data_IF_765991317414
#
_entry.id   IF_765991317414
#
_cell.length_a   1.000
_cell.length_b   1.000
_cell.length_c   1.000
_cell.angle_alpha   90.00
_cell.angle_beta   90.00
_cell.angle_gamma   90.00
#
_symmetry.space_group_name_H-M   'P 1'
#
loop_
_entity.id
_entity.type
_entity.pdbx_description
1 polymer ?
#
# COMPACT_ATOMS: atom_id res chain seq x y z
N UNK A 1 -31.00 59.40 -30.28
CA UNK A 1 -29.89 58.94 -28.97
C UNK A 1 -29.86 57.48 -29.49
N UNK A 2 -29.19 57.35 -30.06
CA UNK A 2 -28.84 55.67 -30.14
C UNK A 2 -28.28 55.19 -29.14
N UNK A 3 -29.21 54.01 -28.45
CA UNK A 3 -28.47 53.28 -27.79
C UNK A 3 -27.22 51.85 -28.01
N UNK A 4 -26.17 51.81 -27.18
CA UNK A 4 -25.06 51.38 -27.56
C UNK A 4 -25.31 49.95 -26.91
N UNK A 5 -25.66 49.28 -27.26
CA UNK A 5 -25.53 47.41 -26.64
C UNK A 5 -24.30 47.22 -26.39
N UNK A 6 -23.76 46.88 -25.28
CA UNK A 6 -22.24 46.25 -24.91
C UNK A 6 -22.51 44.87 -24.85
N UNK A 7 -22.06 43.77 -25.59
CA UNK A 7 -21.95 42.72 -25.68
C UNK A 7 -20.60 42.42 -24.60
N UNK A 8 -21.17 41.47 -23.21
CA UNK A 8 -19.74 41.01 -22.63
C UNK A 8 -19.18 40.30 -23.18
N UNK A 9 -17.46 40.52 -23.20
CA UNK A 9 -16.28 39.64 -23.80
C UNK A 9 -15.92 38.88 -23.06
N UNK A 10 -16.49 37.15 -23.54
CA UNK A 10 -16.03 36.29 -22.51
C UNK A 10 -14.58 35.90 -23.02
N UNK A 11 -14.05 35.91 -21.37
CA UNK A 11 -12.09 36.53 -21.94
C UNK A 11 -12.52 34.16 -21.25
N UNK A 12 -12.47 33.89 -22.64
CA UNK A 12 -11.87 32.22 -22.58
C UNK A 12 -10.43 32.26 -21.87
N UNK A 13 -9.80 31.93 -20.49
CA UNK A 13 -8.44 31.70 -20.47
C UNK A 13 -8.07 30.17 -20.45
N UNK A 14 -7.56 30.17 -21.93
CA UNK A 14 -6.85 28.39 -22.19
C UNK A 14 -5.89 28.47 -20.76
N UNK A 15 -5.98 27.60 -19.86
CA UNK A 15 -4.90 27.28 -19.47
C UNK A 15 -4.04 26.41 -20.32
N UNK A 16 -2.49 27.29 -20.17
CA UNK A 16 -1.54 26.56 -21.09
C UNK A 16 -1.78 25.04 -20.50
N UNK A 17 -1.71 23.96 -21.04
CA UNK A 17 -1.24 22.41 -21.19
C UNK A 17 0.36 22.60 -21.06
N UNK A 18 0.73 21.96 -20.12
CA UNK A 18 2.26 21.78 -19.61
C UNK A 18 2.64 21.20 -20.67
N UNK A 19 3.51 21.64 -20.95
CA UNK A 19 4.25 20.47 -22.28
C UNK A 19 5.30 19.81 -22.25
N UNK A 20 4.79 18.25 -22.07
CA UNK A 20 5.64 17.32 -21.75
C UNK A 20 6.85 17.28 -21.99
N UNK A 21 8.10 16.99 -21.33
CA UNK A 21 9.86 16.95 -21.45
C UNK A 21 10.29 15.46 -21.82
N UNK A 22 11.51 15.09 -22.59
CA UNK A 22 11.97 13.90 -22.86
C UNK A 22 11.76 13.19 -21.97
N UNK A 23 12.49 13.29 -20.46
CA UNK A 23 12.59 12.95 -19.78
C UNK A 23 11.43 12.29 -18.60
N UNK A 24 10.13 13.10 -18.97
CA UNK A 24 8.90 12.46 -18.55
C UNK A 24 8.47 11.39 -19.73
N UNK A 25 8.71 11.33 -20.80
CA UNK A 25 8.53 10.23 -21.76
C UNK A 25 9.04 9.51 -21.48
N UNK A 26 10.56 9.28 -21.43
CA UNK A 26 11.30 8.03 -21.11
C UNK A 26 10.57 6.97 -19.36
N UNK A 27 10.50 8.29 -18.69
CA UNK A 27 10.33 7.56 -17.30
C UNK A 27 8.45 7.00 -17.31
N UNK A 28 7.71 7.56 -18.13
CA UNK A 28 6.49 7.36 -18.60
C UNK A 28 6.28 5.66 -19.31
N UNK A 29 7.26 5.66 -20.32
CA UNK A 29 7.75 4.44 -20.97
C UNK A 29 8.43 3.38 -20.20
N UNK A 30 9.24 3.76 -19.02
CA UNK A 30 10.22 3.10 -18.21
C UNK A 30 8.97 2.16 -17.14
N UNK A 31 7.54 2.85 -16.61
CA UNK A 31 6.91 2.64 -15.72
C UNK A 31 6.02 1.45 -16.29
N UNK A 32 5.67 1.98 -18.15
CA UNK A 32 4.63 1.08 -18.50
C UNK A 32 5.53 -0.19 -18.42
N UNK A 33 6.61 -0.05 -18.89
CA UNK A 33 7.38 -1.43 -19.05
C UNK A 33 7.42 -2.17 -17.71
N UNK A 34 7.80 -1.69 -16.78
CA UNK A 34 7.86 -2.43 -15.13
C UNK A 34 6.35 -2.73 -14.43
N UNK A 35 5.50 -2.35 -15.04
CA UNK A 35 3.72 -2.94 -14.68
C UNK A 35 3.09 -3.73 -15.54
N UNK A 36 4.31 -4.48 -16.46
CA UNK A 36 3.93 -5.68 -17.71
C UNK A 36 2.58 -6.42 -16.85
N UNK A 37 3.57 -6.78 -15.79
CA UNK A 37 2.51 -8.13 -14.76
C UNK A 37 1.54 -8.05 -13.96
N UNK A 38 1.63 -6.42 -13.92
CA UNK A 38 0.51 -5.93 -12.82
C UNK A 38 -1.50 -6.34 -13.70
N UNK A 39 -2.19 -6.43 -13.38
CA UNK A 39 -3.69 -6.66 -13.49
C UNK A 39 -4.43 -4.84 -13.64
N UNK A 40 -3.47 -4.52 -15.19
CA UNK A 40 -4.42 -3.27 -15.34
C UNK A 40 -5.56 -3.04 -16.19
N UNK A 41 -6.36 -1.94 -15.26
CA UNK A 41 -7.83 -1.48 -16.22
C UNK A 41 -7.58 -0.65 -17.34
N UNK A 42 -7.93 -0.64 -18.32
CA UNK A 42 -7.69 0.31 -19.33
C UNK A 42 -5.81 0.59 -19.74
N UNK A 43 -5.97 2.04 -20.28
CA UNK A 43 -4.48 1.83 -20.86
C UNK A 43 -3.67 3.16 -19.77
N UNK A 44 -2.41 2.86 -19.11
CA UNK A 44 -1.89 3.93 -18.33
C UNK A 44 -1.44 5.37 -19.22
N UNK A 45 -1.57 6.09 -18.53
CA UNK A 45 -1.79 7.70 -19.51
C UNK A 45 -0.94 8.60 -18.83
N UNK A 46 -0.68 9.79 -19.41
CA UNK A 46 0.16 11.07 -18.79
C UNK A 46 -0.94 11.86 -18.56
N UNK A 47 -1.32 12.49 -17.26
CA UNK A 47 -2.10 13.37 -16.51
C UNK A 47 -1.75 14.49 -15.95
N UNK A 48 -2.40 15.54 -16.26
CA UNK A 48 -1.89 16.77 -15.35
C UNK A 48 -2.20 16.35 -13.68
N UNK A 49 -1.71 16.64 -12.52
CA UNK A 49 -1.89 16.35 -11.71
C UNK A 49 -1.17 17.62 -10.18
N UNK A 50 -1.85 17.88 -9.32
CA UNK A 50 -1.91 18.75 -8.14
C UNK A 50 -0.79 18.00 -7.42
N UNK A 51 0.35 18.20 -6.72
CA UNK A 51 1.17 17.35 -5.82
C UNK A 51 0.65 17.81 -4.40
N UNK A 52 1.03 17.49 -3.27
CA UNK A 52 0.62 17.47 -2.27
C UNK A 52 0.98 18.87 -1.46
N UNK A 53 2.00 19.49 -2.39
CA UNK A 53 2.83 20.76 -2.25
C UNK A 53 2.19 21.78 -2.97
N UNK A 54 0.84 21.63 -3.61
CA UNK A 54 0.54 22.83 -4.24
C UNK A 54 1.08 22.57 -5.59
N UNK A 55 2.47 21.99 -6.39
CA UNK A 55 2.98 21.71 -7.18
C UNK A 55 2.12 21.71 -8.96
N UNK A 56 1.80 21.89 -9.70
CA UNK A 56 1.33 21.48 -10.74
C UNK A 56 2.92 20.65 -11.35
N UNK A 57 2.21 19.14 -12.15
CA UNK A 57 3.29 18.62 -12.50
C UNK A 57 2.15 17.44 -13.65
N UNK A 58 2.89 16.56 -14.18
CA UNK A 58 2.78 15.41 -15.07
C UNK A 58 3.16 14.36 -14.20
N UNK A 59 1.65 13.34 -13.72
CA UNK A 59 1.65 12.23 -13.46
C UNK A 59 1.75 10.99 -14.03
N UNK A 60 2.02 9.91 -14.36
CA UNK A 60 2.03 8.60 -14.51
C UNK A 60 0.35 8.33 -13.60
N UNK A 61 -0.83 7.74 -14.70
CA UNK A 61 -1.86 7.62 -13.89
C UNK A 61 -2.07 6.16 -14.70
N UNK A 62 -2.37 5.67 -13.47
CA UNK A 62 -2.32 4.01 -13.70
C UNK A 62 -3.42 3.68 -12.84
N UNK A 63 -4.52 2.78 -13.76
CA UNK A 63 -5.70 1.70 -12.55
C UNK A 63 -5.42 0.20 -12.91
N UNK A 64 -5.00 -0.34 -11.35
CA UNK A 64 -4.96 -1.61 -11.14
C UNK A 64 -6.22 -2.21 -10.34
N UNK A 65 -6.11 -3.56 -11.05
CA UNK A 65 -6.64 -4.18 -9.82
C UNK A 65 -6.00 -4.88 -8.44
N UNK A 66 -6.76 -4.31 -7.51
CA UNK A 66 -6.30 -4.45 -6.11
C UNK A 66 -6.00 -6.05 -5.84
N UNK A 67 -5.32 -7.00 -6.71
CA UNK A 67 -5.00 -8.32 -6.52
C UNK A 67 -3.64 -8.27 -7.20
N UNK A 68 -3.13 -9.21 -6.41
CA UNK A 68 -1.78 -9.54 -6.81
C UNK A 68 -1.90 -10.51 -7.79
N UNK A 69 -0.92 -10.55 -8.85
CA UNK A 69 -0.80 -11.00 -9.99
C UNK A 69 0.45 -12.35 -10.21
N UNK A 70 1.32 -12.36 -8.68
CA UNK A 70 1.86 -12.91 -8.95
C UNK A 70 2.07 -14.05 -7.79
N UNK A 71 1.25 -14.33 -6.76
CA UNK A 71 1.09 -14.94 -6.16
C UNK A 71 -0.64 -15.19 -6.16
N UNK A 72 -0.47 -16.57 -4.98
CA UNK A 72 -2.15 -16.73 -4.14
C UNK A 72 -1.99 -15.89 -3.17
N UNK A 73 -2.88 -15.17 -2.58
CA UNK A 73 -3.07 -14.40 -1.49
C UNK A 73 -3.52 -15.43 0.11
N UNK A 74 -3.30 -14.94 1.39
CA UNK A 74 -3.00 -15.94 2.24
C UNK A 74 -2.42 -17.64 2.41
N UNK A 75 -2.56 -18.55 3.29
CA UNK A 75 -3.73 -18.58 4.01
C UNK A 75 -3.29 -17.68 4.94
N UNK A 76 -4.56 -17.08 5.53
CA UNK A 76 -4.37 -16.05 7.19
C UNK A 76 -4.65 -16.46 8.34
N UNK A 77 -5.68 -17.52 8.51
CA UNK A 77 -6.09 -17.88 9.51
C UNK A 77 -6.24 -19.51 9.47
N UNK A 78 -5.13 -19.88 10.67
CA UNK A 78 -5.54 -21.66 10.97
C UNK A 78 -6.78 -22.28 10.97
N UNK A 79 -7.28 -23.29 11.29
CA UNK A 79 -8.37 -23.53 11.67
C UNK A 79 -8.23 -24.31 13.24
N UNK A 80 -7.22 -24.56 13.45
CA UNK A 80 -7.00 -25.31 14.76
C UNK A 80 -5.75 -25.44 15.28
N UNK A 81 -5.92 -25.29 16.85
CA UNK A 81 -4.54 -24.90 17.48
C UNK A 81 -3.58 -26.23 16.93
N UNK A 82 -3.70 -26.85 16.02
CA UNK A 82 -2.48 -27.72 16.01
C UNK A 82 -2.47 -27.85 14.08
N UNK A 83 -2.61 -26.81 13.95
CA UNK A 83 -2.30 -26.51 12.41
C UNK A 83 -0.90 -25.48 12.35
N UNK A 84 0.00 -26.11 11.40
CA UNK A 84 1.40 -25.87 11.16
C UNK A 84 1.38 -23.96 10.49
N UNK A 85 2.64 -23.96 10.13
CA UNK A 85 2.35 -22.21 9.47
C UNK A 85 2.19 -22.74 7.90
N UNK A 86 2.32 -23.36 7.68
CA UNK A 86 1.44 -23.63 5.80
C UNK A 86 0.18 -23.46 5.71
N UNK A 87 -0.62 -23.59 7.25
CA UNK A 87 -2.16 -23.09 7.46
C UNK A 87 -2.37 -22.02 7.96
N UNK A 88 -1.42 -21.08 8.21
CA UNK A 88 -1.67 -19.52 8.81
C UNK A 88 -1.11 -18.97 8.23
N UNK A 89 -1.51 -17.31 8.48
CA UNK A 89 -0.53 -16.24 7.99
C UNK A 89 0.51 -15.99 8.76
N UNK A 90 1.36 -15.10 8.82
CA UNK A 90 1.71 -14.01 9.70
C UNK A 90 1.33 -13.11 10.58
N UNK A 91 2.25 -12.36 11.29
CA UNK A 91 1.67 -11.21 12.44
C UNK A 91 2.85 -10.63 12.79
N UNK A 92 3.11 -9.55 13.09
CA UNK A 92 4.01 -8.97 13.33
C UNK A 92 4.05 -8.87 14.94
N UNK A 93 4.94 -9.34 15.42
CA UNK A 93 5.36 -9.25 17.46
C UNK A 93 6.51 -9.47 17.80
N UNK A 94 6.91 -8.39 18.69
CA UNK A 94 8.27 -8.70 19.35
C UNK A 94 9.00 -8.00 18.37
N UNK A 95 8.96 -7.30 17.36
CA UNK A 95 9.63 -6.68 16.15
C UNK A 95 9.86 -8.00 15.33
N UNK A 96 8.82 -8.80 15.28
CA UNK A 96 9.09 -9.91 14.66
C UNK A 96 8.15 -10.07 13.48
N UNK A 97 8.19 -10.75 12.29
CA UNK A 97 7.25 -11.53 11.93
C UNK A 97 7.15 -13.24 11.98
N UNK A 98 6.14 -13.66 12.40
CA UNK A 98 5.74 -14.78 12.90
C UNK A 98 4.74 -15.14 12.46
N UNK A 99 4.61 -16.83 12.40
CA UNK A 99 3.60 -17.59 11.69
C UNK A 99 2.65 -17.38 12.74
N UNK A 100 1.27 -17.71 11.93
CA UNK A 100 -0.08 -17.49 12.61
C UNK A 100 -0.20 -19.02 12.75
N UNK A 101 0.34 -19.90 13.28
CA UNK A 101 0.23 -21.31 13.43
C UNK A 101 -0.98 -21.34 14.23
N UNK A 102 -1.15 -23.00 15.11
CA UNK A 102 -2.18 -23.02 16.30
C UNK A 102 -1.15 -23.05 17.36
N UNK A 103 0.21 -23.09 17.55
CA UNK A 103 0.83 -23.00 18.61
C UNK A 103 0.64 -21.33 19.17
N UNK A 104 0.94 -20.59 17.87
CA UNK A 104 0.60 -19.29 18.64
C UNK A 104 -0.47 -18.72 18.74
N UNK A 105 -1.71 -19.29 18.09
CA UNK A 105 -3.01 -18.80 18.54
C UNK A 105 -3.23 -19.33 20.28
N UNK A 106 -2.96 -20.69 20.46
CA UNK A 106 -2.86 -21.22 21.44
C UNK A 106 -2.41 -20.61 22.76
N UNK A 107 -1.12 -19.37 22.32
CA UNK A 107 -0.19 -18.63 22.97
C UNK A 107 -0.45 -17.55 23.16
N UNK A 108 -1.40 -16.39 22.69
CA UNK A 108 -1.91 -15.27 22.76
C UNK A 108 -1.98 -14.83 24.32
N UNK A 109 -2.02 -15.57 24.97
CA UNK A 109 -2.82 -14.84 26.29
C UNK A 109 -1.08 -14.96 26.90
N UNK A 110 -0.03 -15.76 27.03
CA UNK A 110 0.95 -15.54 26.89
C UNK A 110 2.18 -14.65 26.31
N UNK A 111 1.88 -13.95 25.04
CA UNK A 111 2.85 -13.66 23.77
C UNK A 111 2.33 -11.64 24.63
N UNK A 112 1.08 -11.39 25.00
CA UNK A 112 0.60 -10.42 25.07
C UNK A 112 0.25 -10.29 26.93
N UNK A 113 0.68 -11.27 27.54
CA UNK A 113 0.37 -11.42 29.10
C UNK A 113 -0.99 -10.85 29.46
N UNK A 114 -2.12 -10.89 28.94
CA UNK A 114 -3.54 -11.17 28.93
C UNK A 114 -4.68 -12.39 28.41
N UNK A 115 -4.48 -12.85 29.89
CA UNK A 115 -5.24 -13.72 30.12
C UNK A 115 -6.48 -13.74 29.03
N UNK A 116 -7.42 -12.67 28.90
CA UNK A 116 -8.72 -11.95 28.04
C UNK A 116 -8.05 -12.73 26.55
N UNK A 117 -7.47 -13.02 26.34
CA UNK A 117 -7.16 -13.74 25.13
C UNK A 117 -7.11 -15.04 25.02
N UNK A 118 -8.39 -15.71 24.04
CA UNK A 118 -9.19 -17.02 24.28
C UNK A 118 -9.85 -16.95 22.46
N UNK A 119 -8.78 -17.23 21.52
CA UNK A 119 -9.26 -17.02 20.47
C UNK A 119 -9.66 -18.66 19.59
N UNK A 120 -9.96 -19.50 20.65
CA UNK A 120 -10.19 -20.77 20.15
C UNK A 120 -10.89 -22.26 21.40
N UNK A 121 -11.49 -22.48 21.06
CA UNK A 121 -12.46 -23.79 22.00
C UNK A 121 -11.61 -24.56 22.41
N UNK A 122 -11.21 -23.92 23.92
CA UNK A 122 -10.60 -25.03 24.80
C UNK A 122 -10.89 -26.49 24.80
N UNK A 123 -12.07 -27.04 24.50
CA UNK A 123 -12.28 -28.64 24.13
C UNK A 123 -12.25 -29.01 22.79
N UNK A 124 -12.25 -28.44 21.55
CA UNK A 124 -12.17 -28.90 20.79
C UNK A 124 -10.85 -28.66 20.17
N UNK A 125 -10.38 -27.54 20.35
CA UNK A 125 -8.83 -26.67 19.46
C UNK A 125 -9.52 -26.07 18.46
N UNK A 126 -10.49 -25.53 18.04
CA UNK A 126 -10.61 -25.18 17.20
C UNK A 126 -10.83 -23.84 17.26
N UNK A 127 -10.28 -22.90 15.88
CA UNK A 127 -10.02 -21.21 16.12
C UNK A 127 -10.95 -20.94 15.89
N UNK A 128 -11.29 -19.71 16.39
CA UNK A 128 -12.64 -18.83 16.70
C UNK A 128 -12.10 -18.20 14.89
N UNK A 129 -12.83 -18.41 13.84
CA UNK A 129 -12.34 -17.52 12.51
C UNK A 129 -13.55 -16.80 12.32
N UNK A 130 -13.64 -15.53 11.65
CA UNK A 130 -14.17 -14.83 10.57
C UNK A 130 -13.86 -15.29 9.18
N UNK A 131 -14.52 -15.96 8.45
CA UNK A 131 -14.53 -16.01 7.60
C UNK A 131 -15.17 -15.58 6.12
N UNK A 132 -15.56 -15.98 4.73
CA UNK A 132 -16.29 -15.67 3.99
C UNK A 132 -16.56 -14.12 3.73
N UNK A 133 -18.09 -13.81 3.53
CA UNK A 133 -18.22 -12.02 3.32
C UNK A 133 -18.30 -11.07 4.87
N UNK A 134 -18.63 -11.72 5.81
CA UNK A 134 -17.99 -10.92 7.43
C UNK A 134 -16.95 -10.55 7.89
N UNK A 135 -16.13 -12.05 7.35
CA UNK A 135 -15.04 -11.84 7.39
C UNK A 135 -13.87 -10.13 6.78
N UNK A 136 -14.72 -10.42 5.40
CA UNK A 136 -13.80 -9.12 4.61
C UNK A 136 -14.46 -7.58 5.33
N UNK A 137 -16.05 -7.67 5.86
CA UNK A 137 -16.54 -6.38 6.44
C UNK A 137 -15.64 -6.41 7.75
N UNK A 138 -15.34 -7.08 8.49
CA UNK A 138 -14.62 -7.16 9.49
C UNK A 138 -13.15 -6.53 9.40
N UNK A 139 -12.28 -7.31 8.51
CA UNK A 139 -10.80 -6.67 8.07
C UNK A 139 -11.01 -5.43 8.05
N UNK A 140 -12.09 -4.51 7.51
CA UNK A 140 -12.30 -3.29 6.55
C UNK A 140 -12.97 -2.26 8.80
N UNK A 141 -12.81 -3.06 9.32
CA UNK A 141 -13.52 -2.61 10.68
C UNK A 141 -12.55 -2.61 11.66
N UNK A 142 -11.21 -1.71 11.69
CA UNK A 142 -10.59 -1.87 12.75
C UNK A 142 -11.24 -1.21 14.33
N UNK A 143 -12.45 -0.10 14.32
CA UNK A 143 -13.13 0.22 15.64
C UNK A 143 -14.29 -1.11 16.03
N UNK A 144 -14.79 -1.84 15.11
CA UNK A 144 -15.53 -3.15 15.62
C UNK A 144 -17.02 -2.23 15.70
N UNK A 145 -17.41 -1.26 14.85
CA UNK A 145 -18.92 -1.00 14.42
C UNK A 145 -19.76 -1.98 13.87
N UNK A 146 -18.90 -3.07 13.76
CA UNK A 146 -19.95 -4.01 13.17
C UNK A 146 -20.30 -5.10 14.51
N UNK A 147 -19.77 -4.82 15.57
CA UNK A 147 -20.26 -5.49 16.66
C UNK A 147 -19.68 -7.11 16.76
N UNK A 148 -19.41 -7.26 16.40
CA UNK A 148 -18.58 -8.72 16.55
C UNK A 148 -17.97 -9.03 18.00
N UNK A 149 -18.07 -10.20 18.25
CA UNK A 149 -17.61 -10.32 19.67
C UNK A 149 -15.99 -10.15 19.59
N UNK A 150 -15.52 -9.99 20.72
CA UNK A 150 -13.58 -10.41 21.18
C UNK A 150 -12.86 -11.60 20.67
N UNK A 151 -11.94 -11.52 20.48
CA UNK A 151 -11.05 -12.94 20.29
C UNK A 151 -11.44 -13.99 18.78
N UNK A 152 -11.62 -13.24 17.71
CA UNK A 152 -11.20 -13.61 16.41
C UNK A 152 -10.52 -13.74 15.60
N UNK A 153 -10.04 -14.45 14.71
CA UNK A 153 -8.82 -14.80 13.43
C UNK A 153 -9.96 -13.90 12.39
N UNK A 154 -9.16 -12.84 11.88
CA UNK A 154 -10.41 -12.26 10.58
C UNK A 154 -9.55 -12.94 9.12
N UNK A 155 -10.58 -13.41 8.65
CA UNK A 155 -10.07 -14.42 7.36
C UNK A 155 -10.65 -14.14 6.22
N UNK A 156 -10.38 -12.60 5.07
CA UNK A 156 -11.01 -12.49 4.39
C UNK A 156 -9.82 -12.96 2.65
N UNK A 157 -11.25 -13.25 1.72
CA UNK A 157 -10.38 -13.70 0.75
C UNK A 157 -10.97 -12.52 -0.49
N UNK A 158 -9.82 -12.27 -1.17
CA UNK A 158 -10.75 -11.61 -2.22
C UNK A 158 -11.93 -12.22 -3.05
N UNK A 159 -12.34 -13.74 -3.16
CA UNK A 159 -13.75 -13.61 -3.84
C UNK A 159 -14.78 -13.48 -2.82
N UNK A 160 -14.86 -13.55 -1.43
CA UNK A 160 -15.53 -12.86 -0.31
C UNK A 160 -16.05 -11.22 -0.63
N UNK A 161 -14.98 -10.50 -1.36
CA UNK A 161 -15.61 -8.72 -0.84
C UNK A 161 -16.50 -8.83 -2.02
N UNK A 162 -16.99 -9.71 -3.02
CA UNK A 162 -18.36 -10.25 -3.79
C UNK A 162 -18.18 -8.84 -5.22
N UNK A 163 -17.01 -8.22 -4.89
CA UNK A 163 -16.61 -6.86 -6.40
C UNK A 163 -15.65 -7.13 -6.54
N UNK A 164 -14.87 -6.40 -8.10
CA UNK A 164 -13.42 -6.04 -8.22
C UNK A 164 -13.26 -4.90 -7.24
N UNK A 165 -11.97 -4.96 -6.86
CA UNK A 165 -11.50 -3.39 -6.08
C UNK A 165 -10.81 -3.49 -6.96
N UNK A 166 -10.69 -2.07 -7.68
CA UNK A 166 -9.81 -0.94 -8.59
C UNK A 166 -9.68 0.19 -7.74
N UNK A 167 -8.23 0.42 -8.19
CA UNK A 167 -7.51 1.54 -7.43
C UNK A 167 -6.74 2.30 -8.36
N UNK A 168 -7.10 4.02 -8.73
CA UNK A 168 -6.23 4.69 -9.73
C UNK A 168 -5.18 5.67 -8.58
N UNK A 169 -4.23 5.41 -9.88
CA UNK A 169 -2.91 5.94 -9.17
C UNK A 169 -2.69 7.33 -9.70
N UNK A 170 -1.85 8.27 -9.34
CA UNK A 170 -1.38 9.38 -9.48
C UNK A 170 0.12 10.00 -9.37
N UNK A 171 1.21 9.16 -9.98
CA UNK A 171 2.44 9.32 -9.36
C UNK A 171 2.84 10.06 -10.52
N UNK A 172 3.79 10.87 -9.82
CA UNK A 172 4.57 12.56 -10.52
C UNK A 172 5.51 11.68 -11.41
N UNK A 173 5.76 12.34 -12.56
CA UNK A 173 6.83 11.70 -13.39
C UNK A 173 8.66 12.12 -13.40
N UNK A 174 7.96 13.71 -12.78
CA UNK A 174 9.36 13.73 -12.16
C UNK A 174 9.08 14.45 -10.58
N UNK A 175 10.08 13.82 -9.46
CA UNK A 175 9.79 13.86 -8.20
C UNK A 175 10.26 15.57 -7.60
N UNK A 176 9.47 16.13 -6.93
CA UNK A 176 9.45 17.44 -6.67
C UNK A 176 9.62 17.71 -5.23
N UNK A 177 10.71 17.87 -4.72
CA UNK A 177 11.22 17.99 -2.99
C UNK A 177 9.98 18.67 -2.25
N UNK A 178 9.75 18.20 -0.93
CA UNK A 178 8.73 18.38 -0.33
C UNK A 178 9.86 19.48 0.54
N UNK A 179 8.78 20.58 1.28
CA UNK A 179 9.11 21.33 1.64
C UNK A 179 9.01 20.99 3.52
N UNK A 180 8.29 20.03 3.69
CA UNK A 180 7.87 19.56 5.03
C UNK A 180 7.61 18.00 4.94
N UNK A 181 8.76 17.54 5.45
CA UNK A 181 8.84 16.00 5.76
C UNK A 181 7.96 15.71 6.83
N UNK A 182 7.23 14.63 6.52
CA UNK A 182 6.04 14.50 7.45
C UNK A 182 6.56 12.96 7.89
N UNK A 183 6.97 12.60 9.26
CA UNK A 183 7.52 11.61 9.81
C UNK A 183 6.73 10.42 9.88
N UNK A 184 4.84 10.76 9.08
CA UNK A 184 4.18 9.61 9.27
C UNK A 184 3.57 10.20 7.96
N UNK A 185 3.43 8.64 7.61
CA UNK A 185 2.63 8.53 5.91
C UNK A 185 1.23 7.68 6.48
N UNK A 186 0.01 8.87 5.92
CA UNK A 186 -1.54 8.29 6.20
C UNK A 186 -2.11 7.25 5.38
N UNK A 187 -2.41 6.72 5.55
CA UNK A 187 -3.78 5.43 4.84
C UNK A 187 -4.25 6.12 3.36
N UNK A 188 -4.72 7.18 3.15
CA UNK A 188 -5.33 7.83 1.78
C UNK A 188 -4.94 7.62 0.39
N UNK A 189 -3.49 7.64 0.56
CA UNK A 189 -2.66 7.96 -0.75
C UNK A 189 -1.74 6.69 -0.57
N UNK A 190 -1.54 5.77 0.44
CA UNK A 190 -0.49 5.01 1.03
C UNK A 190 0.57 5.29 0.66
N UNK A 191 1.76 4.37 0.37
CA UNK A 191 3.33 4.41 0.16
C UNK A 191 3.53 4.57 -0.88
N UNK A 192 2.98 3.76 -1.86
CA UNK A 192 3.22 3.68 -3.58
C UNK A 192 2.68 2.45 -4.03
N UNK A 193 2.94 1.87 -5.40
CA UNK A 193 2.48 1.08 -6.04
C UNK A 193 3.82 -0.17 -6.39
N UNK A 194 3.55 -1.21 -5.94
CA UNK A 194 4.34 -2.60 -6.24
C UNK A 194 4.07 -2.66 -7.80
N UNK A 195 5.15 -3.74 -8.46
CA UNK A 195 5.03 -3.70 -9.37
C UNK A 195 3.91 -4.73 -10.56
N UNK A 196 3.46 -5.56 -9.11
CA UNK A 196 2.41 -6.74 -9.79
C UNK A 196 0.75 -6.00 -9.48
N UNK A 197 1.45 -4.67 -9.22
CA UNK A 197 -0.18 -3.99 -8.83
C UNK A 197 -0.76 -3.83 -7.72
N UNK A 198 0.15 -3.97 -6.88
CA UNK A 198 -0.45 -4.18 -5.25
C UNK A 198 0.02 -2.84 -4.68
N UNK A 199 -0.96 -2.08 -3.97
CA UNK A 199 -0.66 -1.53 -2.72
C UNK A 199 0.07 -1.39 -1.65
N UNK A 200 1.39 -0.46 -1.53
CA UNK A 200 2.14 -0.52 -0.28
C UNK A 200 1.33 0.62 0.91
N UNK A 201 0.47 0.38 1.40
CA UNK A 201 -0.06 1.17 2.40
C UNK A 201 0.74 1.41 3.39
N UNK A 202 -0.04 2.27 4.21
CA UNK A 202 0.44 2.71 5.52
C UNK A 202 0.61 1.87 6.72
N UNK A 203 1.42 2.08 7.54
CA UNK A 203 1.10 1.30 8.75
C UNK A 203 0.09 0.57 9.37
N UNK A 204 -0.05 -0.71 9.46
CA UNK A 204 -1.66 -1.30 9.88
C UNK A 204 -1.48 -0.78 11.58
N UNK A 205 -3.17 -0.41 11.82
CA UNK A 205 -3.33 -0.01 13.31
C UNK A 205 -3.67 -1.32 14.41
N UNK A 206 -1.92 -1.81 14.96
CA UNK A 206 -2.01 -2.56 15.61
C UNK A 206 -2.47 -2.04 16.77
N UNK A 207 -2.55 -1.20 17.06
CA UNK A 207 -3.18 -0.81 18.66
C UNK A 207 -4.34 -1.12 18.92
N UNK A 208 -5.40 -0.47 17.52
CA UNK A 208 -6.49 -0.98 17.65
C UNK A 208 -7.08 -2.73 17.56
N UNK A 209 -6.31 -3.37 16.62
CA UNK A 209 -6.15 -4.60 15.88
C UNK A 209 -6.17 -5.55 17.42
N UNK A 210 -5.11 -5.43 18.56
CA UNK A 210 -5.08 -5.78 19.73
C UNK A 210 -6.04 -5.59 20.79
N UNK A 211 -6.45 -4.06 20.62
CA UNK A 211 -7.38 -3.68 21.58
C UNK A 211 -8.95 -4.71 22.10
N UNK A 212 -9.08 -5.13 20.47
CA UNK A 212 -10.70 -5.88 20.45
C UNK A 212 -10.02 -7.59 20.56
N UNK A 213 -8.86 -7.85 20.78
CA UNK A 213 -8.23 -9.19 21.58
C UNK A 213 -8.72 -9.60 19.79
N UNK A 214 -8.31 -9.04 18.58
CA UNK A 214 -8.70 -9.89 17.32
C UNK A 214 -7.16 -9.62 16.52
N UNK A 215 -7.10 -10.57 15.42
CA UNK A 215 -6.26 -10.77 14.74
C UNK A 215 -6.57 -10.33 13.39
N UNK A 216 -6.13 -9.70 12.25
CA UNK A 216 -6.14 -9.91 11.23
C UNK A 216 -5.18 -9.87 10.33
N UNK A 217 -4.41 -11.29 10.05
CA UNK A 217 -3.50 -11.84 9.70
C UNK A 217 -3.06 -11.36 8.73
N UNK A 218 -1.69 -11.38 8.33
CA UNK A 218 -1.56 -11.18 6.83
C UNK A 218 -0.97 -12.55 6.62
N UNK A 219 -0.54 -12.51 4.79
CA UNK A 219 -0.26 -13.67 4.14
C UNK A 219 1.56 -13.40 4.33
N UNK A 220 2.85 -14.36 3.89
CA UNK A 220 3.79 -14.43 3.75
C UNK A 220 4.24 -13.54 3.05
N UNK A 221 3.83 -12.65 2.37
CA UNK A 221 3.94 -11.37 1.87
C UNK A 221 3.89 -10.66 2.23
N UNK A 222 3.08 -10.15 3.79
CA UNK A 222 2.62 -9.57 4.75
C UNK A 222 1.69 -8.80 4.14
N UNK A 223 0.74 -8.60 3.49
CA UNK A 223 -0.35 -8.11 2.68
C UNK A 223 -1.86 -9.26 3.05
N UNK A 224 -2.58 -7.96 3.21
CA UNK A 224 -3.88 -8.86 3.74
C UNK A 224 -4.76 -8.03 2.60
N UNK A 225 -6.16 -8.46 2.84
CA UNK A 225 -7.40 -8.16 2.38
C UNK A 225 -8.32 -7.05 3.16
N UNK A 226 -8.92 -6.50 2.73
CA UNK A 226 -10.34 -5.95 3.06
C UNK A 226 -11.20 -4.64 2.19
N UNK A 227 -12.49 -4.53 2.17
CA UNK A 227 -13.39 -4.21 1.22
C UNK A 227 -13.50 -2.87 0.42
N UNK A 228 -12.06 -2.33 1.21
CA UNK A 228 -11.97 -1.14 0.43
C UNK A 228 -10.75 -0.54 -0.25
N UNK A 229 -9.56 -1.23 -0.01
CA UNK A 229 -8.29 -1.19 -0.51
C UNK A 229 -8.08 -2.44 -1.78
N UNK A 230 -8.86 -3.65 -0.93
CA UNK A 230 -8.88 -4.83 -1.95
C UNK A 230 -7.33 -5.33 -1.15
N UNK A 231 -6.65 -6.66 -1.98
CA UNK A 231 -5.19 -6.81 -1.34
C UNK A 231 -4.19 -5.89 -1.35
N UNK A 232 -3.70 -5.75 -0.24
CA UNK A 232 -2.56 -4.60 -0.25
C UNK A 232 -1.84 -5.10 0.72
N UNK A 233 -0.27 -4.34 0.51
CA UNK A 233 0.82 -4.87 1.58
C UNK A 233 1.26 -3.91 3.09
N UNK A 234 1.42 -4.45 3.83
CA UNK A 234 1.97 -3.56 5.39
C UNK A 234 3.90 -3.57 5.06
N UNK A 235 4.24 -4.66 4.76
CA UNK A 235 5.52 -4.48 4.83
C UNK A 235 5.61 -5.72 3.37
N UNK A 236 7.26 -5.78 3.01
CA UNK A 236 7.81 -6.56 1.75
C UNK A 236 8.98 -7.50 2.35
N UNK A 237 8.33 -8.73 2.42
CA UNK A 237 8.95 -9.83 2.25
C UNK A 237 10.09 -10.47 1.39
N UNK A 238 11.20 -11.27 1.38
CA UNK A 238 11.94 -11.62 0.04
C UNK A 238 11.42 -12.58 -0.50
N UNK A 239 11.26 -12.44 -2.43
CA UNK A 239 10.49 -13.36 -3.18
C UNK A 239 9.10 -12.66 -3.04
N UNK A 240 8.60 -11.76 -2.92
CA UNK A 240 7.50 -10.96 -2.82
C UNK A 240 7.23 -10.18 -3.88
N UNK A 241 6.17 -9.92 -4.79
CA UNK A 241 6.35 -8.95 -5.84
C UNK A 241 7.16 -8.81 -6.81
N UNK A 242 6.80 -8.33 -7.84
CA UNK A 242 7.60 -8.47 -9.43
C UNK A 242 8.82 -7.48 -8.70
N UNK A 243 10.32 -8.29 -9.09
CA UNK A 243 11.43 -7.91 -8.76
C UNK A 243 11.96 -7.41 -9.83
N UNK A 244 12.74 -6.08 -10.18
CA UNK A 244 13.65 -5.94 -11.43
C UNK A 244 14.82 -5.66 -10.84
N UNK A 245 16.18 -6.56 -11.58
CA UNK A 245 17.44 -5.98 -10.99
C UNK A 245 17.80 -4.60 -11.61
N UNK A 246 18.17 -3.75 -10.66
CA UNK A 246 18.86 -2.63 -11.14
C UNK A 246 19.90 -2.49 -11.99
N UNK A 247 19.98 -1.11 -12.25
CA UNK A 247 20.96 -0.77 -13.19
C UNK A 247 22.53 -0.76 -12.68
N UNK A 248 22.72 -0.96 -11.32
CA UNK A 248 23.95 -1.10 -10.55
C UNK A 248 24.26 -2.54 -9.83
N UNK A 249 25.26 -2.75 -10.31
CA UNK A 249 25.51 -4.44 -10.05
C UNK A 249 25.43 -4.59 -8.76
N UNK A 250 25.38 -5.68 -8.29
CA UNK A 250 25.04 -5.89 -6.33
C UNK A 250 24.25 -5.09 -5.91
N UNK A 251 23.41 -3.92 -6.19
CA UNK A 251 22.26 -3.34 -5.90
C UNK A 251 21.45 -3.95 -5.73
N UNK A 252 20.36 -3.50 -4.53
CA UNK A 252 18.83 -4.12 -4.69
C UNK A 252 17.90 -4.09 -5.51
N UNK A 253 17.11 -5.25 -5.72
CA UNK A 253 16.21 -5.41 -6.99
C UNK A 253 15.06 -4.23 -6.43
N UNK A 254 14.27 -3.27 -7.80
CA UNK A 254 13.42 -1.95 -7.51
C UNK A 254 12.15 -3.16 -7.73
N UNK A 255 11.35 -3.01 -6.47
CA UNK A 255 10.04 -3.70 -6.78
C UNK A 255 8.45 -2.61 -6.93
N UNK A 256 8.92 -1.05 -7.19
CA UNK A 256 7.94 -0.32 -7.18
C UNK A 256 8.18 1.19 -7.45
N UNK A 257 7.01 1.49 -6.97
CA UNK A 257 7.58 3.17 -7.18
C UNK A 257 6.64 3.65 -6.07
N UNK A 258 6.93 5.08 -4.95
CA UNK A 258 6.82 5.68 -4.08
C UNK A 258 5.47 6.70 -4.94
N UNK A 259 4.84 7.44 -4.13
CA UNK A 259 3.61 8.14 -4.50
C UNK A 259 4.19 9.53 -4.94
N UNK A 260 5.92 9.60 -4.38
CA UNK A 260 6.02 10.97 -4.42
C UNK A 260 6.98 10.65 -5.99
N UNK A 261 6.85 9.76 -6.75
CA UNK A 261 7.64 9.60 -7.84
C UNK A 261 9.60 8.78 -7.60
N UNK A 262 9.64 8.31 -6.71
CA UNK A 262 10.81 7.89 -6.54
C UNK A 262 10.82 6.77 -6.69
N UNK A 263 11.55 5.65 -6.97
CA UNK A 263 11.84 3.99 -7.31
C UNK A 263 11.55 3.40 -5.88
N UNK A 264 11.25 2.35 -5.18
CA UNK A 264 11.31 1.41 -4.32
C UNK A 264 12.21 0.22 -4.58
N UNK A 265 13.17 -0.32 -3.51
CA UNK A 265 14.00 -1.03 -3.49
C UNK A 265 13.95 -1.76 -2.23
N UNK A 266 13.95 -3.00 -2.74
CA UNK A 266 14.12 -4.15 -1.99
C UNK A 266 15.44 -3.93 -0.60
N UNK A 267 14.61 -4.67 0.44
CA UNK A 267 15.87 -4.67 1.75
C UNK A 267 17.19 -4.25 1.59
N UNK A 268 17.51 -5.67 1.38
CA UNK A 268 18.47 -6.45 0.68
C UNK A 268 19.52 -6.25 -0.60
N UNK A 269 21.01 -6.24 -0.49
CA UNK A 269 21.38 -5.80 -2.09
C UNK A 269 21.63 -7.04 -2.11
N UNK A 270 22.57 -7.44 -3.44
CA UNK A 270 22.74 -8.99 -4.05
C UNK A 270 23.24 -9.87 -3.00
N UNK A 271 24.22 -9.10 -2.42
CA UNK A 271 25.04 -9.22 -0.90
C UNK A 271 24.26 -9.92 0.59
N UNK A 272 23.16 -9.98 0.68
CA UNK A 272 22.22 -9.60 1.60
C UNK A 272 22.48 -8.90 2.28
N UNK A 273 22.94 -7.42 2.02
CA UNK A 273 23.32 -6.52 3.45
C UNK A 273 22.32 -5.48 3.01
N UNK A 274 21.86 -4.35 4.11
CA UNK A 274 20.98 -3.65 3.70
C UNK A 274 22.30 -2.35 3.73
N UNK A 275 21.97 -1.32 3.00
CA UNK A 275 22.65 -0.26 2.94
C UNK A 275 23.04 0.98 4.11
N UNK A 276 24.22 0.93 4.71
CA UNK A 276 24.32 1.63 5.87
C UNK A 276 24.25 3.11 5.87
N UNK A 277 23.91 4.10 4.74
CA UNK A 277 24.08 5.25 4.74
C UNK A 277 22.41 5.26 4.01
N UNK A 278 21.35 5.15 4.32
CA UNK A 278 20.19 5.28 3.90
C UNK A 278 19.71 6.73 5.12
N UNK A 279 18.98 7.32 4.55
CA UNK A 279 18.15 8.36 5.40
C UNK A 279 17.06 8.51 6.23
N UNK A 280 16.52 9.70 7.12
CA UNK A 280 15.39 8.89 8.07
C UNK A 280 14.07 8.27 7.27
N UNK A 281 14.32 9.03 5.48
CA UNK A 281 13.00 8.64 4.60
C UNK A 281 13.33 7.10 4.42
N UNK A 282 14.26 6.26 4.56
CA UNK A 282 15.32 5.57 4.14
C UNK A 282 15.55 5.23 3.09
N UNK A 283 16.02 6.59 1.90
CA UNK A 283 16.51 6.55 1.21
C UNK A 283 17.77 7.06 0.77
N UNK A 284 18.53 6.68 -0.39
CA UNK A 284 19.82 7.31 -0.58
C UNK A 284 20.01 7.66 -1.95
N UNK A 285 21.25 8.56 -2.26
CA UNK A 285 21.44 8.78 -3.60
C UNK A 285 22.92 7.94 -3.93
N UNK A 286 22.87 7.31 -4.95
CA UNK A 286 23.47 6.20 -5.62
C UNK A 286 23.59 6.54 -7.77
N UNK A 287 25.22 7.17 -7.92
CA UNK A 287 25.60 7.40 -8.81
C UNK A 287 25.01 5.84 -9.81
N UNK A 288 24.22 6.60 -10.93
CA UNK A 288 23.86 5.44 -12.24
C UNK A 288 22.22 5.37 -12.05
N UNK A 289 21.54 5.69 -10.24
CA UNK A 289 20.49 5.13 -10.28
C UNK A 289 19.54 6.85 -9.77
N UNK A 290 20.47 7.41 -8.88
CA UNK A 290 19.61 8.56 -8.07
C UNK A 290 19.17 8.36 -6.88
N UNK A 291 18.38 9.03 -6.34
CA UNK A 291 17.43 9.22 -5.40
C UNK A 291 17.08 8.28 -5.39
N UNK A 292 16.33 6.86 -4.63
CA UNK A 292 15.06 6.09 -4.65
C UNK A 292 15.47 5.69 -2.97
N UNK A 293 14.61 4.78 -2.52
CA UNK A 293 14.26 4.71 -1.13
C UNK A 293 14.03 2.45 -1.24
N UNK A 294 14.67 1.82 -0.17
CA UNK A 294 14.71 0.75 0.35
C UNK A 294 13.59 0.74 1.31
N UNK A 295 13.15 -0.67 0.81
CA UNK A 295 11.83 -1.23 2.33
C UNK A 295 12.31 -1.58 3.49
N UNK A 296 11.54 -1.46 4.41
CA UNK A 296 12.42 -1.60 5.92
C UNK A 296 11.77 -3.12 5.80
N UNK A 297 12.30 -3.66 7.16
CA UNK A 297 12.24 -5.21 7.58
C UNK A 297 10.72 -4.93 7.60
N UNK A 298 10.33 -6.39 7.13
CA UNK A 298 8.88 -6.22 7.68
C UNK A 298 8.00 -5.94 8.48
N UNK A 299 9.10 -6.46 9.76
CA UNK A 299 8.25 -6.14 11.20
C UNK A 299 8.26 -4.86 11.51
N UNK A 300 8.89 -4.02 10.92
CA UNK A 300 8.71 -2.65 11.16
C UNK A 300 7.27 -2.15 10.72
N UNK A 301 6.18 -2.93 10.37
CA UNK A 301 4.74 -2.37 9.79
C UNK A 301 5.10 -0.96 9.44
N UNK A 302 5.88 -0.96 8.54
CA UNK A 302 5.83 0.41 7.60
C UNK A 302 7.06 -0.08 6.55
N UNK A 303 6.77 0.19 5.11
CA UNK A 303 7.54 0.06 3.59
C UNK A 303 8.30 1.36 4.20
N UNK A 304 8.00 2.85 4.13
CA UNK A 304 9.17 3.60 3.96
C UNK A 304 8.90 4.22 5.27
N UNK A 305 9.82 5.02 5.43
CA UNK A 305 9.86 6.24 6.55
C UNK A 305 9.36 7.34 6.71
N UNK A 306 9.34 7.86 5.28
CA UNK A 306 8.41 9.25 4.75
C UNK A 306 8.73 9.44 3.35
N UNK A 307 8.22 10.43 2.97
CA UNK A 307 8.40 10.70 1.64
C UNK A 307 9.37 12.26 1.78
N UNK A 308 10.11 12.17 0.65
CA UNK A 308 11.18 12.91 0.58
C UNK A 308 10.79 14.33 -0.28
N UNK A 309 9.78 13.85 -0.99
CA UNK A 309 8.95 14.46 -2.15
C UNK A 309 7.49 14.79 -1.70
N UNK A 310 7.22 15.87 -2.80
CA UNK A 310 5.46 15.65 -2.64
C UNK A 310 4.67 14.58 -3.97
N UNK A 311 3.91 14.02 -3.19
CA UNK A 311 3.21 13.02 -3.06
C UNK A 311 2.10 13.56 -4.45
N UNK A 312 1.91 12.46 -5.45
CA UNK A 312 0.32 12.58 -6.13
C UNK A 312 -0.71 12.11 -5.02
N UNK A 313 -2.14 11.22 -5.94
CA UNK A 313 -3.04 10.49 -5.23
C UNK A 313 -3.47 9.33 -5.94
N UNK A 314 -4.18 8.71 -4.80
CA UNK A 314 -4.73 7.15 -4.84
C UNK A 314 -6.55 7.47 -4.59
N UNK A 315 -7.07 6.66 -6.15
CA UNK A 315 -8.45 7.20 -5.84
C UNK A 315 -9.55 5.74 -6.68
N UNK A 316 -10.68 5.62 -5.80
CA UNK A 316 -11.11 4.14 -6.43
C UNK A 316 -12.02 4.79 -7.85
N UNK A 317 -12.06 6.06 -7.79
CA UNK A 317 -12.55 7.05 -9.09
C UNK A 317 -11.10 7.35 -10.26
N UNK A 318 -11.67 6.23 -11.18
CA UNK A 318 -11.11 6.18 -12.35
C UNK A 318 -10.52 7.50 -13.20
N UNK A 319 -11.87 8.10 -13.13
CA UNK A 319 -12.44 9.94 -13.71
C UNK A 319 -11.45 10.85 -12.82
N UNK A 320 -11.73 10.69 -11.83
CA UNK A 320 -11.02 11.47 -10.81
C UNK A 320 -9.53 12.62 -11.53
N UNK A 321 -9.53 13.40 -10.86
CA UNK A 321 -8.19 14.57 -11.41
C UNK A 321 -7.44 14.44 -10.41
N UNK A 322 -6.62 14.58 -9.81
CA UNK A 322 -5.96 14.49 -8.58
C UNK A 322 -5.17 15.98 -8.61
N UNK A 323 -5.69 15.87 -7.33
CA UNK A 323 -5.35 17.44 -6.37
C UNK A 323 -4.92 16.80 -5.03
N UNK A 324 -3.98 16.44 -5.18
CA UNK A 324 -3.02 16.02 -3.59
C UNK A 324 -3.00 17.68 -2.31
N UNK A 325 -3.33 18.26 -2.82
CA UNK A 325 -2.87 19.65 -2.02
C UNK A 325 -4.42 19.84 -0.86
N UNK A 326 -5.33 19.56 -2.25
CA UNK A 326 -6.80 19.90 -1.37
C UNK A 326 -6.81 18.83 -0.48
N UNK A 327 -6.79 19.58 0.95
CA UNK A 327 -7.07 19.13 2.14
C UNK A 327 -8.74 18.02 2.13
N UNK A 328 -8.09 16.37 1.88
CA UNK A 328 -9.62 15.52 2.09
C UNK A 328 -10.08 15.54 3.26
N UNK A 329 -11.14 16.07 3.82
CA UNK A 329 -11.56 16.20 5.22
C UNK A 329 -11.65 13.89 5.45
N UNK A 330 -11.78 13.69 6.58
CA UNK A 330 -11.93 12.43 6.98
C UNK A 330 -13.24 11.73 5.65
N UNK A 331 -13.02 10.76 5.86
CA UNK A 331 -14.34 10.10 4.63
C UNK A 331 -14.92 10.17 5.59
N UNK A 332 -16.40 10.49 4.95
CA UNK A 332 -17.65 10.31 5.52
C UNK A 332 -18.02 9.32 5.88
N UNK A 333 -18.53 9.14 6.65
CA UNK A 333 -19.18 8.18 7.42
C UNK A 333 -20.34 7.22 6.51
#
# INVERSE_FOLDING_TARGET
>A
MIARSVLPALMLTATAAQAQTEAETARFDQLVARFQTATIVGVPSIADCTLSGGTESLCFKITTVAAPSDHITGPFCPRTISDTAEQGGTWFVDGKVRDVDGAFIANLAEIYGDDAWQMYDPETGEIYRRGEEIGCIVAGDPHNETGQPDNICVDCELGYIGTTVTQTYFIPLTPVAATDISGRIGPDSGIGLAFNGVKFDAPAPMDLILGGHTLGPFDDCTGHINPHTGYHYHGVTDGCGVRIPADVDGHAEMIGVAMDGFDIYARLGADGAEPDDLDACRGHDVDGLGYHYHVSAAAENQVIGCFTGQTGCSTGDPDAICDASARRGPPRP
#
